data_IF_515723630903
#
_entry.id   IF_515723630903
#
_cell.length_a   1.000
_cell.length_b   1.000
_cell.length_c   1.000
_cell.angle_alpha   90.00
_cell.angle_beta   90.00
_cell.angle_gamma   90.00
#
_symmetry.space_group_name_H-M   'P 1'
#
loop_
_entity.id
_entity.type
_entity.pdbx_description
1 polymer ?
#
# COMPACT_ATOMS: atom_id res chain seq x y z
N UNK A 1 -21.86 11.67 31.11
CA UNK A 1 -21.04 9.85 30.03
C UNK A 1 -21.36 10.63 28.20
N UNK A 2 -20.59 11.39 27.81
CA UNK A 2 -20.68 11.19 26.68
C UNK A 2 -20.00 9.97 26.03
N UNK A 3 -20.24 8.66 25.17
CA UNK A 3 -19.50 7.52 24.71
C UNK A 3 -19.08 8.13 23.33
N UNK A 4 -18.14 7.27 23.15
CA UNK A 4 -17.41 7.56 21.70
C UNK A 4 -18.61 7.27 20.32
N UNK A 5 -19.32 6.90 20.89
CA UNK A 5 -20.87 6.73 19.56
C UNK A 5 -21.43 7.66 19.30
N UNK A 6 -21.54 8.80 20.22
CA UNK A 6 -21.98 9.96 19.81
C UNK A 6 -20.59 10.91 19.14
N UNK A 7 -19.45 10.75 18.52
CA UNK A 7 -18.71 11.19 18.11
C UNK A 7 -18.83 10.68 16.70
N UNK A 8 -18.95 9.16 16.70
CA UNK A 8 -19.58 8.74 15.20
C UNK A 8 -20.47 9.10 14.63
N UNK A 9 -21.16 10.05 14.60
CA UNK A 9 -22.03 10.94 13.56
C UNK A 9 -21.07 11.88 13.07
N UNK A 10 -20.10 12.90 13.78
CA UNK A 10 -19.39 14.17 14.33
C UNK A 10 -18.30 13.33 12.83
N UNK A 11 -17.67 12.28 12.81
CA UNK A 11 -16.27 11.13 12.27
C UNK A 11 -17.25 11.18 10.20
N UNK A 12 -18.73 10.58 10.15
CA UNK A 12 -19.36 10.44 9.28
C UNK A 12 -19.26 11.28 8.56
N UNK A 13 -19.62 12.76 9.17
CA UNK A 13 -19.92 14.49 8.64
C UNK A 13 -18.75 14.71 8.01
N UNK A 14 -17.53 14.47 8.60
CA UNK A 14 -16.44 15.13 8.16
C UNK A 14 -15.50 14.17 7.38
N UNK A 15 -16.45 12.74 6.77
CA UNK A 15 -15.25 11.76 6.26
C UNK A 15 -14.67 10.92 6.25
N UNK A 16 -14.58 10.99 7.62
CA UNK A 16 -13.68 9.76 8.31
C UNK A 16 -14.35 8.65 8.77
N UNK A 17 -15.33 7.43 8.05
CA UNK A 17 -16.69 6.94 7.86
C UNK A 17 -16.00 5.65 7.36
N UNK A 18 -14.51 5.40 6.89
CA UNK A 18 -13.37 4.51 6.76
C UNK A 18 -12.55 4.20 7.23
N UNK A 19 -11.91 3.36 7.69
CA UNK A 19 -10.54 3.15 8.57
C UNK A 19 -9.55 3.75 7.87
N UNK A 20 -9.01 3.87 6.41
CA UNK A 20 -8.21 4.47 5.50
C UNK A 20 -7.88 5.82 6.14
N UNK A 21 -9.54 6.65 6.26
CA UNK A 21 -9.31 7.89 6.58
C UNK A 21 -9.21 8.57 7.91
N UNK A 22 -9.65 7.34 8.86
CA UNK A 22 -9.57 6.82 10.82
C UNK A 22 -8.05 7.30 10.40
N UNK A 23 -7.18 6.22 9.72
CA UNK A 23 -6.22 5.91 10.19
C UNK A 23 -4.83 7.13 10.36
N UNK A 24 -5.61 8.64 9.63
CA UNK A 24 -4.67 9.69 9.35
C UNK A 24 -5.04 11.01 10.16
N UNK A 25 -6.14 10.17 11.15
CA UNK A 25 -6.68 11.13 12.25
C UNK A 25 -5.40 11.92 12.89
N UNK A 26 -5.27 13.34 13.33
CA UNK A 26 -4.52 13.60 14.42
C UNK A 26 -5.41 14.05 15.45
N UNK A 27 -4.50 14.29 16.74
CA UNK A 27 -5.10 15.37 17.87
C UNK A 27 -5.48 16.61 17.02
N UNK A 28 -5.14 17.34 16.83
CA UNK A 28 -6.08 18.43 16.21
C UNK A 28 -7.33 18.19 15.02
N UNK A 29 -7.28 17.24 14.56
CA UNK A 29 -8.73 16.83 14.21
C UNK A 29 -9.43 16.86 14.98
N UNK A 30 -9.34 15.74 15.83
CA UNK A 30 -10.10 15.09 16.94
C UNK A 30 -10.30 16.59 17.95
N UNK A 31 -9.83 17.77 17.95
CA UNK A 31 -10.06 18.87 18.85
C UNK A 31 -10.94 19.95 18.26
N UNK A 32 -11.10 20.03 16.28
CA UNK A 32 -11.52 20.12 15.73
C UNK A 32 -12.97 19.56 15.47
N UNK A 33 -13.28 18.41 15.45
CA UNK A 33 -14.70 17.44 15.76
C UNK A 33 -15.31 17.94 17.03
N UNK A 34 -14.67 18.29 17.67
CA UNK A 34 -15.04 18.73 19.27
C UNK A 34 -14.91 17.47 20.27
N UNK A 35 -13.80 16.98 19.64
CA UNK A 35 -13.75 16.08 20.81
C UNK A 35 -11.98 16.19 21.73
N UNK A 36 -12.36 17.02 22.79
CA UNK A 36 -11.59 17.63 23.79
C UNK A 36 -11.14 16.82 25.15
N UNK A 37 -11.64 15.15 24.78
CA UNK A 37 -11.04 14.37 25.87
C UNK A 37 -10.02 14.14 25.57
N UNK A 38 -8.97 13.68 26.53
CA UNK A 38 -7.53 12.90 26.49
C UNK A 38 -8.22 11.64 26.35
N UNK A 39 -8.85 11.00 27.56
CA UNK A 39 -9.23 9.87 27.06
C UNK A 39 -9.86 9.10 26.10
N UNK A 40 -10.81 9.49 25.15
CA UNK A 40 -11.18 9.50 24.11
C UNK A 40 -10.19 9.91 23.17
N UNK A 41 -9.50 11.03 23.27
CA UNK A 41 -8.49 11.03 22.08
C UNK A 41 -6.71 10.21 22.21
N UNK A 42 -6.96 9.67 23.09
CA UNK A 42 -6.08 8.59 23.52
C UNK A 42 -6.64 7.02 22.65
N UNK A 43 -7.73 6.75 23.03
CA UNK A 43 -8.46 5.50 22.46
C UNK A 43 -8.49 5.48 21.02
N UNK A 44 -8.97 6.94 20.53
CA UNK A 44 -9.07 7.24 18.85
C UNK A 44 -7.84 7.13 18.52
N UNK A 45 -6.60 7.60 18.80
CA UNK A 45 -5.18 7.48 18.50
C UNK A 45 -4.73 6.23 18.28
N UNK A 46 -5.30 5.53 19.58
CA UNK A 46 -4.65 3.69 19.81
C UNK A 46 -5.00 2.96 18.76
N UNK A 47 -6.55 3.15 18.49
CA UNK A 47 -7.13 2.64 17.33
C UNK A 47 -6.42 2.91 16.08
N UNK A 48 -6.66 4.18 15.73
CA UNK A 48 -6.08 4.73 14.36
C UNK A 48 -4.56 4.31 14.53
N UNK A 49 -3.82 4.29 15.18
CA UNK A 49 -2.19 3.50 15.35
C UNK A 49 -2.38 2.09 14.92
N UNK A 50 -3.08 1.42 15.49
CA UNK A 50 -2.95 -0.15 15.50
C UNK A 50 -3.72 -0.56 14.01
N UNK A 51 -4.32 0.33 13.72
CA UNK A 51 -5.40 -0.05 11.80
C UNK A 51 -3.35 0.42 11.07
N UNK A 52 -3.17 1.56 11.18
CA UNK A 52 -1.62 1.85 10.64
C UNK A 52 -0.82 0.27 10.53
N UNK A 53 -0.68 0.52 11.46
CA UNK A 53 0.43 -0.90 12.13
C UNK A 53 -0.12 -2.21 11.18
N UNK A 54 -1.36 -2.22 10.95
CA UNK A 54 -2.49 -3.47 10.28
C UNK A 54 -2.22 -3.39 8.43
N UNK A 55 -2.32 -2.18 8.52
CA UNK A 55 -2.42 -1.69 6.45
C UNK A 55 -0.39 -1.66 6.55
N UNK A 56 0.36 -1.41 7.15
CA UNK A 56 1.83 -1.83 6.77
C UNK A 56 2.19 -2.75 6.53
N UNK A 57 1.55 -3.95 7.59
CA UNK A 57 2.22 -5.53 7.05
C UNK A 57 1.96 -5.97 5.80
N UNK A 58 0.64 -5.80 4.87
CA UNK A 58 0.86 -5.85 3.64
C UNK A 58 1.85 -5.37 2.67
N UNK A 59 2.36 -3.57 2.88
CA UNK A 59 3.20 -3.14 2.19
C UNK A 59 4.90 -3.29 2.37
N UNK A 60 4.99 -4.50 3.56
CA UNK A 60 6.65 -4.33 3.50
C UNK A 60 6.98 -5.29 2.67
N UNK A 61 6.14 -6.23 2.17
CA UNK A 61 6.63 -7.39 0.92
C UNK A 61 6.41 -6.70 -0.57
N UNK A 62 6.00 -5.54 -0.52
CA UNK A 62 6.38 -4.81 -1.72
C UNK A 62 7.66 -3.62 -1.95
N UNK A 63 8.40 -3.50 -0.79
CA UNK A 63 9.37 -1.99 -0.50
C UNK A 63 10.25 -3.02 -0.29
N UNK A 64 10.79 -4.60 -0.33
CA UNK A 64 11.74 -5.39 -0.79
C UNK A 64 11.51 -4.72 -2.37
N UNK A 65 12.57 -4.01 -2.91
CA UNK A 65 12.53 -4.36 -4.49
C UNK A 65 13.65 -5.02 -4.65
N UNK A 66 13.27 -5.97 -5.32
CA UNK A 66 13.92 -7.22 -5.88
C UNK A 66 15.63 -6.79 -6.24
N UNK A 67 15.94 -6.92 -5.66
CA UNK A 67 17.23 -6.05 -6.10
C UNK A 67 17.53 -6.73 -7.27
N UNK A 68 17.87 -5.29 -7.66
CA UNK A 68 18.18 -5.79 -9.25
C UNK A 68 17.82 -6.90 -10.41
N UNK A 69 16.56 -7.47 -10.88
CA UNK A 69 16.67 -8.80 -11.72
C UNK A 69 18.18 -8.66 -12.48
N UNK A 70 19.09 -9.87 -11.65
CA UNK A 70 20.11 -9.56 -12.79
C UNK A 70 20.13 -10.66 -13.72
N UNK A 71 20.08 -10.02 -14.94
CA UNK A 71 19.85 -10.94 -16.30
C UNK A 71 20.17 -11.66 -16.12
N UNK A 72 19.04 -12.97 -16.84
CA UNK A 72 19.75 -13.93 -16.57
C UNK A 72 20.55 -14.09 -17.91
N UNK A 73 21.76 -14.87 -18.11
CA UNK A 73 22.78 -15.11 -18.88
C UNK A 73 22.25 -15.25 -20.52
N UNK A 74 21.84 -13.92 -21.17
CA UNK A 74 21.35 -14.23 -22.28
C UNK A 74 22.34 -15.68 -23.07
N UNK A 75 21.24 -16.73 -23.19
CA UNK A 75 21.90 -17.58 -23.84
C UNK A 75 21.39 -17.76 -25.29
N UNK A 76 22.39 -17.03 -25.93
CA UNK A 76 22.52 -16.72 -27.29
C UNK A 76 22.59 -18.10 -28.04
N UNK A 77 21.60 -18.44 -28.25
CA UNK A 77 21.07 -19.79 -28.75
C UNK A 77 19.52 -19.67 -29.69
N UNK A 78 19.93 -18.88 -31.30
CA UNK A 78 18.99 -19.58 -32.04
C UNK A 78 20.05 -18.96 -33.21
N UNK A 79 20.19 -20.25 -33.52
CA UNK A 79 19.41 -20.80 -34.70
C UNK A 79 19.01 -19.80 -35.84
N UNK A 80 20.65 -19.63 -36.72
CA UNK A 80 20.49 -19.14 -38.06
C UNK A 80 19.95 -20.26 -39.16
N UNK A 81 18.87 -20.31 -38.93
CA UNK A 81 17.82 -21.24 -40.41
C UNK A 81 17.35 -20.21 -40.99
N UNK A 82 18.83 -19.30 -42.33
CA UNK A 82 18.43 -18.99 -43.61
C UNK A 82 19.15 -20.13 -44.58
N UNK A 83 17.84 -20.61 -45.37
CA UNK A 83 17.80 -21.43 -46.25
C UNK A 83 17.99 -20.69 -47.49
N UNK A 84 19.26 -20.58 -47.81
CA UNK A 84 19.83 -20.22 -48.85
C UNK A 84 20.01 -20.94 -50.02
N UNK A 85 18.80 -21.45 -50.56
CA UNK A 85 19.25 -21.57 -52.44
C UNK A 85 20.22 -23.23 -52.17
N UNK A 86 20.47 -23.65 -52.49
CA UNK A 86 19.94 -24.66 -54.06
C UNK A 86 21.24 -23.66 -55.17
N UNK A 87 22.17 -24.33 -55.29
CA UNK A 87 22.96 -23.86 -56.53
C UNK A 87 24.12 -24.96 -56.09
N UNK A 88 24.13 -26.16 -56.88
CA UNK A 88 23.98 -26.77 -58.44
C UNK A 88 25.49 -26.82 -58.56
N UNK A 89 25.85 -28.15 -59.42
CA UNK A 89 26.88 -28.13 -59.74
C UNK A 89 28.78 -28.84 -58.54
N UNK A 90 28.85 -30.20 -59.23
CA UNK A 90 29.99 -30.49 -60.00
C UNK A 90 31.37 -30.44 -59.26
N UNK A 91 31.80 -31.11 -58.97
CA UNK A 91 33.20 -32.24 -59.08
C UNK A 91 33.46 -33.39 -58.22
#
# INVERSE_FOLDING_TARGET
MFSLQNYVNVFMLHGYQDLDTFKEITKEDLESLGINNEDHQMQILRAAEALLEHDGEILGEYLEAPASPELPPVKEGDADLTLDSVINDLD
#
